data_IF_760749206308
#
_entry.id   IF_760749206308
#
_cell.length_a   1.000
_cell.length_b   1.000
_cell.length_c   1.000
_cell.angle_alpha   90.00
_cell.angle_beta   90.00
_cell.angle_gamma   90.00
#
_symmetry.space_group_name_H-M   'P 1'
#
loop_
_entity.id
_entity.type
_entity.pdbx_description
1 polymer ?
#
# COMPACT_ATOMS: atom_id res chain seq x y z
N UNK A 1 -17.30 19.85 -59.58
CA UNK A 1 -16.00 20.11 -58.82
C UNK A 1 -16.29 20.37 -57.62
N UNK A 2 -17.30 20.73 -57.21
CA UNK A 2 -17.74 21.10 -55.51
C UNK A 2 -17.99 19.66 -55.07
N UNK A 3 -18.14 18.55 -55.45
CA UNK A 3 -18.53 17.63 -54.62
C UNK A 3 -17.20 16.40 -54.33
N UNK A 4 -16.44 16.64 -55.45
CA UNK A 4 -15.37 16.14 -55.09
C UNK A 4 -14.25 16.43 -53.68
N UNK A 5 -14.41 18.39 -54.10
CA UNK A 5 -13.64 18.43 -53.20
C UNK A 5 -13.72 18.24 -51.48
N UNK A 6 -15.84 18.17 -51.33
CA UNK A 6 -16.01 18.34 -50.33
C UNK A 6 -15.62 16.52 -49.84
N UNK A 7 -16.16 15.84 -50.33
CA UNK A 7 -15.27 14.23 -50.34
C UNK A 7 -13.99 14.28 -49.65
N UNK A 8 -12.95 14.90 -50.47
CA UNK A 8 -11.42 14.84 -49.72
C UNK A 8 -11.18 15.68 -48.58
N UNK A 9 -11.89 16.80 -48.99
CA UNK A 9 -12.09 17.34 -46.79
C UNK A 9 -12.86 16.26 -45.72
N UNK A 10 -13.41 15.57 -45.88
CA UNK A 10 -14.25 14.59 -44.77
C UNK A 10 -13.21 13.57 -44.68
N UNK A 11 -12.58 12.84 -45.94
CA UNK A 11 -11.23 11.92 -45.72
C UNK A 11 -10.36 12.09 -44.83
N UNK A 12 -9.66 14.08 -45.00
CA UNK A 12 -9.07 14.46 -44.34
C UNK A 12 -9.29 14.79 -43.65
N UNK A 13 -10.55 15.04 -42.33
CA UNK A 13 -10.69 15.45 -41.06
C UNK A 13 -10.75 13.94 -40.26
N UNK A 14 -11.08 13.05 -41.33
CA UNK A 14 -11.20 11.34 -40.25
C UNK A 14 -9.87 11.33 -40.32
N UNK A 15 -8.70 10.92 -41.30
CA UNK A 15 -7.27 10.51 -41.07
C UNK A 15 -7.22 11.45 -40.09
N UNK A 16 -7.01 13.31 -39.82
CA UNK A 16 -6.46 13.81 -38.65
C UNK A 16 -7.14 13.31 -37.60
N UNK A 17 -8.53 12.72 -37.61
CA UNK A 17 -8.89 12.14 -36.17
C UNK A 17 -8.75 11.18 -35.53
N UNK A 18 -8.37 9.95 -36.73
CA UNK A 18 -7.67 8.89 -36.84
C UNK A 18 -6.10 9.00 -35.93
N UNK A 19 -5.31 9.73 -36.88
CA UNK A 19 -3.77 10.27 -35.94
C UNK A 19 -3.85 10.68 -34.47
N UNK A 20 -4.88 11.65 -34.19
CA UNK A 20 -4.37 12.17 -32.94
C UNK A 20 -5.36 11.02 -31.84
N UNK A 21 -6.18 10.29 -32.18
CA UNK A 21 -6.21 8.96 -31.33
C UNK A 21 -5.42 8.03 -31.05
N UNK A 22 -4.69 7.98 -31.92
CA UNK A 22 -3.47 6.84 -31.90
C UNK A 22 -1.65 7.46 -31.08
N UNK A 23 -1.86 8.50 -31.76
CA UNK A 23 -0.67 9.20 -30.91
C UNK A 23 -1.07 9.80 -29.72
N UNK A 24 -1.95 9.27 -28.85
CA UNK A 24 -3.00 9.80 -27.13
C UNK A 24 -1.60 9.25 -26.63
N UNK A 25 -0.85 9.61 -25.66
CA UNK A 25 0.26 9.27 -25.28
C UNK A 25 -0.66 8.53 -23.70
N UNK A 26 -0.05 6.88 -24.00
CA UNK A 26 -0.53 6.13 -23.50
C UNK A 26 -0.21 6.43 -21.72
N UNK A 27 -0.34 6.88 -21.41
CA UNK A 27 -0.38 7.52 -19.75
C UNK A 27 0.40 6.23 -19.01
N UNK A 28 1.62 6.56 -18.76
CA UNK A 28 2.52 5.04 -18.50
C UNK A 28 2.10 5.09 -17.06
N UNK A 29 1.02 4.51 -16.00
CA UNK A 29 1.07 4.25 -14.57
C UNK A 29 2.32 3.25 -14.23
N UNK A 30 3.22 4.41 -13.55
CA UNK A 30 4.61 4.16 -12.80
C UNK A 30 3.46 3.34 -11.89
N UNK A 31 4.38 2.05 -11.32
CA UNK A 31 3.99 1.40 -10.32
C UNK A 31 4.12 2.39 -8.92
N UNK A 32 2.90 2.69 -8.26
CA UNK A 32 2.37 3.03 -6.97
C UNK A 32 3.13 2.53 -6.14
N UNK A 33 4.17 3.99 -5.78
CA UNK A 33 5.15 2.81 -4.86
C UNK A 33 4.32 3.61 -3.54
N UNK A 34 3.59 2.44 -2.45
CA UNK A 34 2.96 2.62 -1.10
C UNK A 34 4.49 2.96 -0.26
N UNK A 35 4.36 3.76 0.51
CA UNK A 35 5.52 4.05 1.59
C UNK A 35 4.72 3.21 2.67
N UNK A 36 5.78 2.35 3.53
CA UNK A 36 5.64 1.55 4.51
C UNK A 36 6.19 2.17 5.58
N UNK A 37 5.43 2.37 6.93
CA UNK A 37 5.65 2.47 8.30
C UNK A 37 5.77 1.59 9.02
N UNK A 38 6.70 1.38 9.78
CA UNK A 38 6.79 0.36 10.70
C UNK A 38 6.41 0.65 12.07
N UNK A 39 5.61 0.38 12.96
CA UNK A 39 5.41 1.09 14.09
C UNK A 39 5.50 0.17 15.19
N UNK A 40 6.64 0.17 15.89
CA UNK A 40 7.65 -1.21 16.92
C UNK A 40 6.81 -0.69 18.40
N UNK A 41 5.90 -1.24 19.43
CA UNK A 41 5.70 -0.63 20.81
C UNK A 41 6.27 -1.68 21.66
N UNK A 42 7.03 -1.71 22.73
CA UNK A 42 7.44 -2.45 22.98
C UNK A 42 6.48 -3.02 24.17
N UNK A 43 6.48 -3.79 24.82
CA UNK A 43 5.78 -4.67 26.05
C UNK A 43 4.53 -4.56 25.44
N UNK A 44 3.99 -4.10 24.56
CA UNK A 44 2.16 -4.05 24.49
C UNK A 44 2.05 -5.72 24.37
N UNK A 45 0.94 -5.86 25.09
CA UNK A 45 0.54 -7.33 25.31
C UNK A 45 -0.57 -7.23 24.36
N UNK A 46 -1.06 -8.59 23.75
CA UNK A 46 -2.49 -8.85 22.91
C UNK A 46 -3.66 -8.37 23.62
N UNK A 47 -3.88 -8.56 24.43
CA UNK A 47 -4.60 -7.95 25.13
C UNK A 47 -4.92 -6.36 26.23
N UNK A 48 -3.92 -5.93 25.89
CA UNK A 48 -4.17 -4.27 26.02
C UNK A 48 -5.35 -3.77 26.16
N UNK A 49 -5.73 -3.81 24.85
CA UNK A 49 -6.73 -3.16 23.96
C UNK A 49 -7.96 -3.25 24.83
N UNK A 50 -7.94 -4.04 25.49
CA UNK A 50 -9.27 -5.28 26.39
C UNK A 50 -9.08 -4.10 27.37
N UNK A 51 -8.51 -3.92 28.43
CA UNK A 51 -8.31 -3.17 29.22
C UNK A 51 -9.14 -1.65 29.80
N UNK A 52 -9.75 -1.68 30.16
CA UNK A 52 -10.33 0.02 30.98
C UNK A 52 -9.61 0.79 30.78
N UNK A 53 -8.30 0.78 31.01
CA UNK A 53 -7.77 1.99 30.93
C UNK A 53 -6.89 2.42 29.19
N UNK A 54 -7.19 1.65 28.55
CA UNK A 54 -6.84 1.93 26.81
C UNK A 54 -7.99 2.19 26.54
N UNK A 55 -9.25 2.63 26.78
CA UNK A 55 -10.90 2.97 26.22
C UNK A 55 -10.56 4.22 25.81
N UNK A 56 -9.71 5.04 26.44
CA UNK A 56 -9.40 6.62 25.82
C UNK A 56 -8.46 6.74 24.50
N UNK A 57 -7.98 5.73 24.03
CA UNK A 57 -7.06 5.63 23.05
C UNK A 57 -7.90 5.36 22.09
N UNK A 58 -8.30 6.57 21.48
CA UNK A 58 -8.90 6.70 20.00
C UNK A 58 -8.23 5.69 18.77
N UNK A 59 -7.10 5.96 18.35
CA UNK A 59 -6.24 5.48 17.17
C UNK A 59 -6.13 3.91 17.26
N UNK A 60 -5.71 3.01 17.67
CA UNK A 60 -6.02 1.78 18.06
C UNK A 60 -7.43 1.30 17.66
N UNK A 61 -8.15 1.77 17.74
CA UNK A 61 -9.71 1.21 17.24
C UNK A 61 -10.36 1.74 16.04
N UNK A 62 -9.73 2.97 15.49
CA UNK A 62 -9.58 3.47 13.71
C UNK A 62 -8.65 2.80 13.11
N UNK A 63 -7.46 2.44 13.81
CA UNK A 63 -6.57 1.27 12.69
C UNK A 63 -6.88 -0.14 12.43
N UNK A 64 -7.46 -0.86 13.80
CA UNK A 64 -8.38 -2.48 13.64
C UNK A 64 -9.43 -1.86 12.61
N UNK A 65 -10.27 -1.30 12.94
CA UNK A 65 -11.86 -0.94 11.86
C UNK A 65 -11.28 -0.55 10.63
N UNK A 66 -10.07 -0.19 10.12
CA UNK A 66 -9.95 0.33 8.81
C UNK A 66 -8.61 -0.99 8.44
N UNK A 67 -8.68 -1.96 9.41
CA UNK A 67 -7.67 -2.31 8.53
C UNK A 67 -7.05 -3.92 9.10
N UNK A 68 -6.28 -5.16 9.63
CA UNK A 68 -6.66 -6.39 9.68
C UNK A 68 -5.99 -6.40 11.41
N UNK A 69 -6.44 -6.89 12.13
CA UNK A 69 -5.81 -7.48 13.35
C UNK A 69 -5.56 -9.04 13.48
N UNK A 70 -4.40 -9.56 13.86
CA UNK A 70 -4.24 -10.58 14.52
C UNK A 70 -4.83 -10.76 16.11
N UNK A 71 -5.03 -11.87 16.46
CA UNK A 71 -5.39 -12.36 17.82
C UNK A 71 -4.47 -12.29 18.32
N UNK A 72 -2.94 -12.41 18.27
CA UNK A 72 -2.08 -12.28 19.28
C UNK A 72 -0.62 -12.57 18.01
N UNK A 73 0.54 -12.01 18.85
CA UNK A 73 1.51 -12.03 18.27
C UNK A 73 2.71 -13.22 19.42
N UNK A 74 3.05 -14.22 18.52
CA UNK A 74 3.89 -15.23 19.26
C UNK A 74 5.47 -14.39 19.42
N UNK A 75 6.07 -14.03 20.00
CA UNK A 75 7.33 -13.69 20.45
C UNK A 75 8.28 -14.81 20.31
N UNK A 76 9.90 -14.53 19.74
CA UNK A 76 10.98 -15.53 20.12
C UNK A 76 11.31 -15.31 21.39
N UNK A 77 12.03 -16.92 21.91
CA UNK A 77 12.37 -17.15 23.33
C UNK A 77 13.97 -16.39 22.86
N UNK A 78 14.87 -15.79 24.03
CA UNK A 78 13.86 -15.08 24.86
C UNK A 78 13.57 -13.59 24.61
N UNK A 79 12.00 -14.12 25.20
CA UNK A 79 10.81 -12.94 24.86
C UNK A 79 11.68 -11.12 25.88
N UNK A 80 12.21 -10.41 25.39
CA UNK A 80 13.33 -9.37 25.12
C UNK A 80 12.92 -8.69 24.42
N UNK A 81 13.58 -7.26 24.68
CA UNK A 81 12.86 -6.30 23.22
C UNK A 81 14.13 -6.47 22.39
N UNK A 82 15.62 -6.83 22.38
CA UNK A 82 16.45 -6.72 21.79
C UNK A 82 16.01 -8.14 20.57
N UNK A 83 16.46 -9.17 20.93
CA UNK A 83 15.91 -10.43 20.36
C UNK A 83 14.14 -10.30 19.35
N UNK A 84 13.32 -10.08 20.05
CA UNK A 84 12.36 -9.86 19.55
C UNK A 84 12.01 -8.72 17.92
N UNK A 85 12.87 -7.59 18.27
CA UNK A 85 12.80 -6.52 17.39
C UNK A 85 13.92 -7.36 16.52
N UNK A 86 14.77 -7.61 16.41
CA UNK A 86 15.85 -8.17 15.61
C UNK A 86 15.34 -9.09 14.55
N UNK A 87 14.31 -10.04 15.28
CA UNK A 87 13.81 -11.49 14.62
C UNK A 87 12.45 -10.65 13.73
N UNK A 88 11.80 -9.52 14.16
CA UNK A 88 11.30 -8.98 13.35
C UNK A 88 11.71 -8.34 11.83
N UNK A 89 12.83 -7.48 12.05
CA UNK A 89 13.68 -7.07 10.80
C UNK A 89 14.19 -8.02 9.89
N UNK A 90 14.89 -9.36 10.72
CA UNK A 90 15.42 -10.06 10.02
C UNK A 90 14.53 -11.32 9.21
N UNK A 91 13.77 -11.53 9.88
CA UNK A 91 13.25 -13.36 9.52
C UNK A 91 13.63 -13.85 10.37
N UNK A 92 14.58 -14.04 11.06
CA UNK A 92 15.81 -15.03 12.08
C UNK A 92 15.33 -15.37 13.32
N UNK A 93 15.28 -16.41 13.89
CA UNK A 93 15.96 -16.55 15.66
C UNK A 93 17.02 -16.39 15.71
N UNK A 94 16.76 -16.03 17.59
CA UNK A 94 18.02 -15.10 18.08
C UNK A 94 18.97 -15.74 17.44
N UNK A 95 19.35 -17.21 17.34
CA UNK A 95 20.45 -18.10 17.27
C UNK A 95 21.16 -17.80 15.84
N UNK A 96 20.62 -17.30 15.11
CA UNK A 96 20.89 -16.50 14.15
C UNK A 96 21.05 -15.38 13.28
N UNK A 97 20.83 -14.06 14.81
CA UNK A 97 20.89 -12.74 14.70
C UNK A 97 21.70 -12.04 15.80
N UNK A 98 22.00 -12.96 16.62
CA UNK A 98 23.07 -12.53 17.98
C UNK A 98 21.98 -12.11 19.22
#
# INVERSE_FOLDING_TARGET
>A
MRGLVQSSVILLLYSFGIVNVLAAPSKSTSPKHHKLIVVLIDGFRWNYLDDPQFKNLKGFPSIIKNGVKAEYLEPVYPSLTYPNMNSFATGLYPENHG
#
